data_IF_886005724474
#
_entry.id   IF_886005724474
#
_cell.length_a   1.000
_cell.length_b   1.000
_cell.length_c   1.000
_cell.angle_alpha   90.00
_cell.angle_beta   90.00
_cell.angle_gamma   90.00
#
_symmetry.space_group_name_H-M   'P 1'
#
loop_
_entity.id
_entity.type
_entity.pdbx_description
1 polymer ?
#
# COMPACT_ATOMS: atom_id res chain seq x y z
N UNK A 1 -25.11 -4.42 -8.78
CA UNK A 1 -23.57 -3.50 -7.96
C UNK A 1 -23.52 -2.59 -8.39
N UNK A 2 -23.64 -1.68 -7.59
CA UNK A 2 -23.40 -0.04 -8.03
C UNK A 2 -21.50 0.03 -8.37
N UNK A 3 -21.19 0.42 -9.58
CA UNK A 3 -19.52 0.26 -10.16
C UNK A 3 -18.67 1.12 -9.11
N UNK A 4 -19.30 2.42 -8.61
CA UNK A 4 -19.09 3.35 -8.47
C UNK A 4 -19.35 4.16 -6.98
N UNK A 5 -19.64 2.90 -6.73
CA UNK A 5 -20.80 2.95 -5.22
C UNK A 5 -19.57 2.45 -3.94
N UNK A 6 -19.76 3.15 -3.07
CA UNK A 6 -18.19 2.87 -1.76
C UNK A 6 -18.06 1.45 -1.56
N UNK A 7 -19.44 0.72 -1.65
CA UNK A 7 -18.99 -0.81 -1.01
C UNK A 7 -18.00 -1.57 -2.23
N UNK A 8 -18.30 -1.17 -3.45
CA UNK A 8 -17.07 -1.43 -4.59
C UNK A 8 -15.68 -1.04 -4.46
N UNK A 9 -15.46 0.06 -4.21
CA UNK A 9 -14.34 1.12 -4.40
C UNK A 9 -13.38 0.87 -2.98
N UNK A 10 -13.67 -0.35 -2.02
CA UNK A 10 -13.17 -0.98 -0.85
C UNK A 10 -12.21 -1.38 -1.49
N UNK A 11 -12.54 -2.35 -2.98
CA UNK A 11 -11.90 -3.78 -2.88
C UNK A 11 -10.95 -3.05 -3.76
N UNK A 12 -10.15 -4.07 -4.36
CA UNK A 12 -9.32 -5.40 -3.63
C UNK A 12 -9.19 -4.85 -1.62
N UNK A 13 -9.69 -6.15 -0.80
CA UNK A 13 -9.44 -5.49 -0.10
C UNK A 13 -7.83 -6.74 0.37
N UNK A 14 -7.17 -6.48 0.54
CA UNK A 14 -5.77 -7.35 0.85
C UNK A 14 -4.95 -7.38 1.95
N UNK A 15 -4.70 -8.03 3.05
CA UNK A 15 -4.10 -7.87 4.03
C UNK A 15 -2.57 -7.13 3.62
N UNK A 16 -2.21 -6.38 3.45
CA UNK A 16 -0.92 -5.76 3.28
C UNK A 16 -0.06 -4.89 4.44
N UNK A 17 0.85 -4.84 5.01
CA UNK A 17 1.69 -3.86 5.27
C UNK A 17 1.13 -2.98 5.02
N UNK A 18 1.17 -2.09 6.28
CA UNK A 18 1.49 -0.10 6.07
C UNK A 18 1.86 0.44 7.50
N UNK A 19 3.04 0.94 7.10
CA UNK A 19 3.22 1.70 8.16
C UNK A 19 2.02 2.55 8.98
N UNK A 20 1.86 2.67 10.28
CA UNK A 20 0.64 2.99 10.99
C UNK A 20 0.71 4.78 11.07
N UNK A 21 -0.25 5.32 10.76
CA UNK A 21 0.10 6.94 10.72
C UNK A 21 -0.50 7.33 12.08
N UNK A 22 0.68 7.66 12.97
CA UNK A 22 0.95 7.34 14.76
C UNK A 22 0.94 9.49 14.19
N UNK A 23 0.69 9.73 15.63
CA UNK A 23 0.76 11.00 15.91
C UNK A 23 2.26 11.90 15.30
N UNK A 24 1.99 12.91 14.96
CA UNK A 24 3.34 13.35 13.88
C UNK A 24 4.53 13.26 14.57
N UNK A 25 4.71 14.23 15.73
CA UNK A 25 5.72 14.54 16.46
C UNK A 25 6.84 12.41 16.56
N UNK A 26 5.81 11.31 17.25
CA UNK A 26 6.05 10.14 17.20
C UNK A 26 6.52 9.86 15.94
N UNK A 27 6.10 10.00 15.02
CA UNK A 27 6.66 9.89 13.11
C UNK A 27 7.96 10.19 13.11
N UNK A 28 8.05 11.39 13.48
CA UNK A 28 9.28 12.58 13.45
C UNK A 28 10.80 11.27 14.25
N UNK A 29 9.69 11.69 15.37
CA UNK A 29 11.14 10.77 16.43
C UNK A 29 11.51 9.57 16.15
N UNK A 30 10.77 8.87 15.41
CA UNK A 30 10.51 7.42 15.40
C UNK A 30 11.68 7.53 13.66
N UNK A 31 12.28 8.00 12.88
CA UNK A 31 12.93 8.72 11.90
C UNK A 31 14.38 8.86 12.14
N UNK A 32 14.03 9.61 13.16
CA UNK A 32 15.13 9.98 13.67
C UNK A 32 16.48 9.00 14.23
N UNK A 33 15.48 8.07 14.91
CA UNK A 33 15.95 7.09 15.98
C UNK A 33 16.32 5.52 14.71
N UNK A 34 15.49 5.87 13.62
CA UNK A 34 15.86 4.64 12.46
C UNK A 34 16.81 5.36 11.61
N UNK A 35 17.10 6.42 11.77
CA UNK A 35 18.54 7.16 10.94
C UNK A 35 19.90 6.94 11.34
N UNK A 36 19.67 6.94 13.16
CA UNK A 36 20.87 6.51 13.93
C UNK A 36 21.26 5.03 13.89
N UNK A 37 19.86 4.55 14.06
CA UNK A 37 20.34 2.76 13.80
C UNK A 37 20.87 2.63 12.29
N UNK A 38 21.02 3.18 11.23
CA UNK A 38 21.05 3.10 10.00
C UNK A 38 22.33 3.17 10.03
N UNK A 39 22.74 4.32 10.82
CA UNK A 39 24.30 5.13 10.93
C UNK A 39 24.88 3.96 11.30
N UNK A 40 24.36 3.64 12.98
CA UNK A 40 25.50 2.61 14.06
C UNK A 40 25.79 1.37 13.21
N UNK A 41 24.47 0.48 12.22
CA UNK A 41 24.82 -0.52 11.93
C UNK A 41 25.17 -0.60 9.91
N UNK A 42 25.15 0.45 9.65
CA UNK A 42 25.15 0.88 8.12
C UNK A 42 24.60 -0.07 7.38
N UNK A 43 23.63 0.58 7.68
CA UNK A 43 22.26 -0.55 7.12
C UNK A 43 21.60 0.12 6.02
N UNK A 44 21.84 0.15 4.87
CA UNK A 44 21.14 0.61 4.18
C UNK A 44 19.77 0.84 3.65
N UNK A 45 19.30 -0.62 4.23
CA UNK A 45 17.62 -1.00 4.21
C UNK A 45 17.06 0.20 5.28
N UNK A 46 17.50 0.56 6.10
CA UNK A 46 17.05 1.50 6.92
C UNK A 46 17.27 3.05 6.97
N UNK A 47 18.57 2.90 6.15
CA UNK A 47 18.50 4.03 4.98
C UNK A 47 17.30 4.71 4.17
N UNK A 48 17.60 3.57 3.90
CA UNK A 48 16.44 3.06 2.37
C UNK A 48 14.89 3.87 3.23
N UNK A 49 14.40 3.03 4.33
CA UNK A 49 13.41 2.87 4.66
C UNK A 49 12.73 4.87 5.69
N UNK A 50 14.49 5.15 6.06
CA UNK A 50 14.23 6.47 6.38
C UNK A 50 13.24 7.78 5.61
N UNK A 51 13.98 7.47 4.15
CA UNK A 51 13.65 8.32 2.85
C UNK A 51 12.12 7.87 2.41
N UNK A 52 11.63 6.50 2.09
CA UNK A 52 10.31 6.45 2.12
C UNK A 52 8.96 6.90 2.92
N UNK A 53 9.56 6.71 4.28
CA UNK A 53 8.58 7.11 5.49
C UNK A 53 8.99 8.64 5.31
N UNK A 54 9.82 9.47 5.22
CA UNK A 54 9.86 10.80 4.89
C UNK A 54 9.18 11.40 4.18
N UNK A 55 9.31 10.83 2.63
CA UNK A 55 8.06 11.21 1.39
C UNK A 55 6.95 10.86 2.31
N UNK A 56 6.20 9.80 2.66
CA UNK A 56 5.10 9.42 3.48
C UNK A 56 4.59 10.54 4.18
N UNK A 57 5.58 10.53 4.80
CA UNK A 57 4.81 12.15 5.98
C UNK A 57 4.30 13.14 5.09
N UNK A 58 5.52 13.95 3.96
CA UNK A 58 5.25 15.05 3.32
C UNK A 58 4.06 14.75 2.50
N UNK A 59 3.95 13.95 2.04
CA UNK A 59 2.29 13.37 1.44
C UNK A 59 1.30 13.05 2.03
N UNK A 60 1.42 12.96 3.41
CA UNK A 60 0.36 12.69 4.32
C UNK A 60 0.31 14.00 4.76
N UNK A 61 0.82 15.12 5.22
CA UNK A 61 0.09 16.39 5.42
C UNK A 61 -0.15 16.77 4.22
N UNK A 62 0.04 16.86 3.45
CA UNK A 62 -0.46 17.04 1.64
C UNK A 62 0.65 18.38 1.25
N UNK A 63 1.83 18.28 1.53
CA UNK A 63 3.04 18.61 1.18
C UNK A 63 3.42 17.87 -0.06
N UNK A 64 2.90 17.63 -1.48
CA UNK A 64 2.94 17.02 -2.42
C UNK A 64 4.60 17.12 -3.33
N UNK A 65 5.48 18.37 -3.10
CA UNK A 65 6.16 18.86 -3.89
C UNK A 65 7.86 18.34 -3.01
N UNK A 66 7.40 18.50 -1.96
CA UNK A 66 8.42 18.36 -0.66
C UNK A 66 8.64 16.50 -0.36
N UNK A 67 7.14 15.99 -0.95
CA UNK A 67 7.32 14.12 -0.80
C UNK A 67 7.77 14.05 -2.36
N UNK A 68 7.65 14.64 -3.91
CA UNK A 68 8.08 14.40 -4.81
C UNK A 68 10.24 14.60 -4.79
N UNK A 69 10.33 16.02 -4.10
CA UNK A 69 11.65 16.29 -3.69
C UNK A 69 12.29 14.77 -3.30
N UNK A 70 11.80 14.56 -1.94
CA UNK A 70 12.53 13.67 -1.35
C UNK A 70 12.65 12.38 -2.26
N UNK A 71 11.71 11.83 -2.83
CA UNK A 71 11.76 10.83 -4.02
C UNK A 71 12.78 10.60 -4.98
N UNK A 72 13.17 12.48 -5.24
CA UNK A 72 13.80 12.55 -6.25
C UNK A 72 15.02 12.11 -5.54
N UNK A 73 15.57 12.61 -4.60
CA UNK A 73 16.89 12.74 -3.76
C UNK A 73 16.98 10.89 -3.14
N UNK A 74 15.88 10.47 -3.11
CA UNK A 74 16.14 8.88 -2.50
C UNK A 74 16.42 8.19 -4.47
N UNK A 75 15.91 8.42 -4.86
CA UNK A 75 16.04 7.56 -6.29
C UNK A 75 17.89 8.29 -7.38
N UNK A 76 18.53 9.44 -6.76
CA UNK A 76 19.58 9.96 -7.16
C UNK A 76 20.46 8.56 -6.18
N UNK A 77 20.35 8.78 -4.95
CA UNK A 77 21.07 8.45 -3.59
C UNK A 77 21.56 6.76 -4.44
N UNK A 78 20.74 6.23 -5.29
CA UNK A 78 20.73 4.45 -5.66
C UNK A 78 21.51 4.56 -7.28
N UNK A 79 20.79 5.70 -8.30
CA UNK A 79 20.95 5.36 -9.17
C UNK A 79 22.10 5.98 -10.35
N UNK A 80 22.88 7.07 -8.79
CA UNK A 80 24.06 6.84 -9.67
C UNK A 80 25.13 5.71 -9.42
N UNK A 81 25.23 4.87 -8.89
CA UNK A 81 26.23 3.82 -8.53
C UNK A 81 25.68 2.54 -9.25
N UNK A 82 24.61 3.04 -10.36
CA UNK A 82 24.43 1.85 -11.54
C UNK A 82 25.49 1.10 -12.06
N UNK A 83 25.80 -0.25 -12.25
CA UNK A 83 24.74 -1.38 -12.14
C UNK A 83 24.89 -1.92 -10.54
N UNK A 84 23.48 -2.15 -10.22
CA UNK A 84 23.24 -2.30 -8.84
C UNK A 84 22.79 -3.64 -8.44
N UNK A 85 23.28 -4.69 -7.19
CA UNK A 85 22.57 -5.64 -7.24
C UNK A 85 21.02 -5.54 -6.77
N UNK A 86 20.19 -6.48 -7.27
CA UNK A 86 18.51 -6.78 -7.39
C UNK A 86 17.79 -5.81 -6.32
N UNK A 87 18.30 -6.20 -5.14
CA UNK A 87 17.79 -5.42 -3.92
C UNK A 87 18.16 -3.61 -3.61
N UNK A 88 19.60 -3.60 -4.01
CA UNK A 88 19.67 -2.22 -4.19
C UNK A 88 18.84 -1.09 -5.59
N UNK A 89 18.86 -1.87 -6.40
CA UNK A 89 17.92 -1.29 -7.74
C UNK A 89 16.57 -1.64 -7.14
N UNK A 90 15.90 -2.24 -6.63
CA UNK A 90 14.78 -1.97 -5.92
C UNK A 90 14.32 -0.98 -5.01
N UNK A 91 15.38 -0.76 -4.14
CA UNK A 91 15.34 0.09 -3.19
C UNK A 91 15.35 1.44 -4.45
N UNK A 92 16.36 2.03 -5.37
CA UNK A 92 16.33 2.70 -6.09
C UNK A 92 15.20 2.88 -6.63
N UNK A 93 14.24 2.02 -7.00
CA UNK A 93 13.33 1.94 -8.02
C UNK A 93 11.67 2.67 -6.84
N UNK A 94 12.26 2.09 -5.77
CA UNK A 94 10.63 2.30 -4.75
C UNK A 94 10.72 3.96 -5.13
N UNK A 95 11.08 4.75 -4.81
CA UNK A 95 10.82 6.83 -4.91
C UNK A 95 10.16 6.18 -6.37
N UNK A 96 10.52 5.98 -7.69
CA UNK A 96 10.46 6.25 -8.39
C UNK A 96 8.63 5.56 -8.70
N UNK A 97 8.40 4.41 -8.13
CA UNK A 97 7.14 3.89 -7.86
C UNK A 97 6.41 5.22 -7.18
N UNK A 98 7.05 5.48 -5.74
CA UNK A 98 5.91 6.53 -5.10
C UNK A 98 5.72 7.63 -5.86
N UNK A 99 6.46 8.10 -7.02
CA UNK A 99 5.90 9.26 -7.81
C UNK A 99 4.67 9.03 -8.18
N UNK A 100 4.65 7.41 -8.98
CA UNK A 100 3.42 7.26 -9.77
C UNK A 100 2.52 7.25 -8.88
N UNK A 101 2.54 6.69 -7.74
CA UNK A 101 1.68 6.48 -6.32
C UNK A 101 1.21 8.60 -5.85
N UNK A 102 1.91 9.39 -6.17
CA UNK A 102 1.73 10.33 -5.74
C UNK A 102 1.06 10.92 -6.75
N UNK A 103 1.01 10.88 -7.92
CA UNK A 103 0.23 11.13 -9.26
C UNK A 103 -1.41 10.73 -9.00
N UNK A 104 -1.50 9.21 -8.79
CA UNK A 104 -2.43 8.54 -8.52
C UNK A 104 -3.15 9.34 -7.41
N UNK A 105 -2.85 9.67 -6.45
CA UNK A 105 -3.42 10.08 -5.18
C UNK A 105 -3.72 11.52 -5.65
N UNK A 106 -3.15 12.52 -6.33
CA UNK A 106 -3.51 13.73 -7.00
C UNK A 106 -4.54 14.07 -8.38
N UNK A 107 -5.07 12.67 -8.15
CA UNK A 107 -6.15 12.03 -9.12
C UNK A 107 -5.90 12.08 -10.78
N UNK A 108 -4.93 12.29 -11.05
CA UNK A 108 -4.23 11.48 -12.02
C UNK A 108 -3.68 10.24 -12.30
N UNK A 109 -4.69 9.04 -12.22
CA UNK A 109 -4.85 7.85 -11.86
C UNK A 109 -4.26 6.90 -13.40
N UNK A 110 -4.88 7.28 -14.24
CA UNK A 110 -4.26 7.00 -15.54
C UNK A 110 -2.86 7.31 -15.95
N UNK A 111 -2.20 8.45 -15.56
CA UNK A 111 -1.02 8.97 -16.10
C UNK A 111 -0.18 8.05 -15.17
N UNK A 112 -0.04 8.10 -13.92
CA UNK A 112 0.46 7.22 -12.95
C UNK A 112 0.71 5.59 -13.58
N UNK A 113 -1.20 5.01 -13.71
CA UNK A 113 -0.55 4.05 -13.89
C UNK A 113 -0.09 3.35 -15.47
N UNK A 114 -0.26 4.52 -16.75
CA UNK A 114 0.61 4.15 -17.49
C UNK A 114 2.33 4.64 -17.43
N UNK A 115 2.55 5.24 -16.35
CA UNK A 115 4.23 5.44 -16.14
C UNK A 115 4.41 4.42 -15.22
N UNK A 116 3.84 3.46 -14.75
CA UNK A 116 4.34 2.15 -13.74
C UNK A 116 4.34 1.00 -15.06
N UNK A 117 3.30 0.96 -16.16
CA UNK A 117 3.48 0.07 -17.30
C UNK A 117 4.68 0.51 -18.28
N UNK A 118 5.29 1.44 -18.29
CA UNK A 118 6.24 1.88 -19.41
C UNK A 118 7.65 1.55 -18.36
N UNK A 119 7.66 1.68 -17.54
CA UNK A 119 8.68 1.73 -16.07
C UNK A 119 8.99 -0.06 -16.20
N UNK A 120 7.89 -0.61 -16.36
CA UNK A 120 8.02 -2.29 -16.19
C UNK A 120 8.35 -2.80 -17.14
N UNK A 121 7.99 -1.94 -18.70
CA UNK A 121 7.90 -2.53 -20.17
C UNK A 121 9.85 -1.84 -20.23
N UNK A 122 10.03 -0.79 -20.24
CA UNK A 122 11.48 -0.85 -19.97
C UNK A 122 12.40 -1.74 -19.01
N UNK A 123 12.55 -1.60 -17.78
CA UNK A 123 13.34 -2.92 -16.98
C UNK A 123 12.81 -4.37 -17.96
N UNK A 124 11.78 -4.89 -18.27
CA UNK A 124 11.85 -5.93 -19.08
C UNK A 124 12.55 -6.03 -20.64
N UNK A 125 12.46 -4.86 -21.37
CA UNK A 125 13.14 -4.69 -22.52
C UNK A 125 15.13 -4.74 -22.10
N UNK A 126 15.24 -4.42 -20.78
CA UNK A 126 16.72 -3.77 -20.45
C UNK A 126 17.19 -2.45 -21.38
N UNK A 127 16.16 -1.52 -20.99
CA UNK A 127 15.70 0.22 -22.09
C UNK A 127 16.08 1.46 -20.71
N UNK A 128 17.01 2.04 -21.69
CA UNK A 128 16.57 3.19 -20.05
C UNK A 128 15.11 4.01 -20.38
N UNK A 129 15.15 4.49 -19.56
CA UNK A 129 13.50 5.22 -19.03
C UNK A 129 13.31 6.73 -18.41
N UNK A 130 12.88 7.37 -18.79
CA UNK A 130 12.79 8.58 -17.71
C UNK A 130 11.67 8.81 -16.83
N UNK A 131 11.44 8.95 -15.82
CA UNK A 131 10.32 9.16 -15.12
C UNK A 131 10.19 10.52 -14.13
N UNK A 132 9.27 11.23 -14.33
CA UNK A 132 9.22 12.46 -14.02
C UNK A 132 9.88 13.43 -13.91
N UNK A 133 11.11 12.95 -14.50
CA UNK A 133 12.92 13.80 -14.25
C UNK A 133 13.52 12.90 -13.38
N UNK A 134 13.53 11.53 -13.17
CA UNK A 134 14.28 10.51 -12.98
C UNK A 134 15.11 9.71 -14.12
N UNK A 135 16.02 9.53 -14.19
CA UNK A 135 16.86 8.82 -15.49
C UNK A 135 17.17 7.42 -14.83
N UNK A 136 16.61 6.11 -15.55
CA UNK A 136 16.65 5.00 -14.54
C UNK A 136 17.28 4.27 -15.85
N UNK A 137 18.33 4.18 -16.21
CA UNK A 137 19.44 3.39 -16.47
C UNK A 137 19.35 1.89 -17.05
N UNK A 138 19.52 2.03 -18.98
CA UNK A 138 19.33 0.26 -19.30
C UNK A 138 20.15 -0.22 -18.71
N UNK A 139 21.04 0.18 -17.89
CA UNK A 139 22.29 -0.79 -16.47
C UNK A 139 21.75 -0.96 -15.72
N UNK A 140 20.89 -0.99 -15.36
CA UNK A 140 20.37 -0.83 -13.78
C UNK A 140 20.70 -1.76 -12.85
N UNK A 141 21.09 -3.19 -13.74
CA UNK A 141 21.45 -4.21 -12.78
C UNK A 141 22.65 -4.89 -13.24
N UNK A 142 23.58 -5.48 -12.42
CA UNK A 142 24.26 -5.57 -12.88
C UNK A 142 24.65 -7.40 -13.26
N UNK A 143 23.49 -8.05 -12.96
CA UNK A 143 23.41 -9.38 -13.63
C UNK A 143 22.02 -9.78 -13.99
N UNK A 144 21.51 -10.74 -15.06
CA UNK A 144 20.04 -11.03 -15.62
C UNK A 144 19.15 -11.86 -14.29
N UNK A 145 19.77 -12.21 -12.81
CA UNK A 145 19.34 -12.78 -11.83
C UNK A 145 18.97 -11.07 -11.01
N UNK A 146 19.60 -10.69 -10.53
CA UNK A 146 18.84 -9.09 -10.12
C UNK A 146 18.09 -8.39 -11.05
N UNK A 147 17.87 -8.55 -12.32
CA UNK A 147 17.54 -8.13 -13.30
C UNK A 147 15.65 -8.69 -13.00
N UNK A 148 15.55 -10.12 -12.86
CA UNK A 148 14.74 -10.96 -13.12
C UNK A 148 14.06 -10.82 -11.15
N UNK A 149 15.09 -10.20 -9.99
CA UNK A 149 14.05 -10.32 -9.01
C UNK A 149 13.50 -8.46 -8.94
N UNK A 150 14.19 -7.64 -10.04
CA UNK A 150 13.53 -6.46 -9.82
C UNK A 150 12.21 -6.58 -10.69
N UNK A 151 12.05 -6.89 -11.98
CA UNK A 151 10.61 -7.86 -12.52
C UNK A 151 9.91 -7.98 -11.33
N UNK A 152 10.35 -9.35 -10.88
CA UNK A 152 9.23 -9.76 -10.41
C UNK A 152 8.66 -9.02 -9.48
N UNK A 153 9.27 -7.76 -8.45
CA UNK A 153 8.62 -6.96 -7.66
C UNK A 153 7.97 -5.76 -7.88
N UNK A 154 8.00 -5.60 -9.09
CA UNK A 154 7.57 -4.35 -10.35
C UNK A 154 6.17 -4.63 -10.76
N UNK A 155 6.43 -6.25 -11.39
CA UNK A 155 5.15 -6.85 -11.42
C UNK A 155 3.97 -7.09 -9.98
N UNK A 156 4.35 -6.99 -8.86
CA UNK A 156 3.38 -7.39 -7.86
C UNK A 156 3.14 -5.98 -7.81
N UNK A 157 3.41 -4.87 -8.14
CA UNK A 157 3.55 -3.17 -7.64
C UNK A 157 2.39 -3.17 -8.92
N UNK A 158 2.53 -3.67 -10.26
CA UNK A 158 1.20 -3.71 -11.54
C UNK A 158 0.15 -4.10 -10.93
N UNK A 159 0.28 -5.06 -10.68
CA UNK A 159 -1.04 -5.71 -10.22
C UNK A 159 -1.26 -5.26 -8.65
N UNK A 160 -0.68 -4.92 -7.99
CA UNK A 160 -1.25 -4.24 -6.69
C UNK A 160 -2.02 -2.12 -6.89
N UNK A 161 -1.25 -1.66 -7.43
CA UNK A 161 -1.30 -0.28 -7.45
C UNK A 161 -1.70 0.00 -8.90
N UNK A 162 -1.59 -0.84 -10.34
CA UNK A 162 -2.10 -0.64 -11.81
C UNK A 162 -4.01 -0.67 -11.24
N UNK A 163 -4.26 -1.93 -10.64
CA UNK A 163 -5.69 -2.90 -10.58
C UNK A 163 -6.26 -1.41 -9.79
N UNK A 164 -5.77 -1.02 -8.59
CA UNK A 164 -6.62 -0.04 -7.75
C UNK A 164 -7.05 1.01 -8.19
N UNK A 165 -5.89 1.60 -9.00
CA UNK A 165 -6.45 3.02 -9.88
C UNK A 165 -7.61 2.75 -10.68
N UNK A 166 -7.56 1.55 -11.13
CA UNK A 166 -8.95 1.30 -12.06
C UNK A 166 -10.03 1.04 -11.27
N UNK A 167 -10.20 -0.17 -10.10
CA UNK A 167 -11.12 -0.25 -9.31
C UNK A 167 -11.42 1.23 -8.76
N UNK A 168 -10.61 1.73 -8.00
CA UNK A 168 -11.28 3.24 -7.17
C UNK A 168 -12.29 3.93 -8.43
N UNK A 169 -12.21 3.91 -9.47
CA UNK A 169 -12.43 4.96 -10.08
C UNK A 169 -13.87 3.78 -10.72
N UNK A 170 -14.30 2.95 -10.51
CA UNK A 170 -15.42 1.70 -11.01
C UNK A 170 -15.33 1.30 -12.41
N UNK A 171 -13.59 1.38 -12.63
CA UNK A 171 -13.17 0.69 -14.18
C UNK A 171 -12.91 -1.37 -14.03
N UNK A 172 -13.90 -1.55 -13.69
CA UNK A 172 -13.91 -3.05 -13.28
C UNK A 172 -13.50 -3.96 -14.51
N UNK A 173 -14.45 -3.60 -15.46
CA UNK A 173 -13.59 -4.29 -16.92
C UNK A 173 -12.39 -3.95 -16.65
N UNK A 174 -12.45 -2.54 -16.95
CA UNK A 174 -10.23 -2.27 -17.18
C UNK A 174 -9.92 -2.90 -16.27
N UNK A 175 -10.04 -3.49 -15.00
CA UNK A 175 -9.20 -4.14 -14.03
C UNK A 175 -9.13 -5.27 -14.21
N UNK A 176 -10.13 -5.85 -14.45
CA UNK A 176 -9.95 -7.73 -15.04
C UNK A 176 -9.48 -7.60 -15.85
N UNK A 177 -9.41 -6.93 -17.27
CA UNK A 177 -8.54 -6.87 -18.39
C UNK A 177 -6.86 -6.81 -18.25
N UNK A 178 -6.54 -5.37 -17.36
CA UNK A 178 -5.57 -5.15 -16.82
C UNK A 178 -4.58 -6.60 -16.01
N UNK A 179 -5.20 -7.19 -15.23
CA UNK A 179 -4.97 -8.58 -14.19
C UNK A 179 -4.62 -9.34 -15.06
N UNK A 180 -5.59 -10.05 -16.07
CA UNK A 180 -5.70 -10.71 -17.16
C UNK A 180 -4.45 -10.88 -17.52
N UNK A 181 -3.90 -9.56 -18.63
CA UNK A 181 -2.87 -9.57 -19.27
C UNK A 181 -1.57 -9.87 -18.50
N UNK A 182 -1.57 -9.79 -17.16
CA UNK A 182 -0.53 -9.43 -16.60
C UNK A 182 -0.89 -11.54 -15.30
N UNK A 183 -1.09 -12.03 -15.83
CA UNK A 183 -1.51 -13.45 -15.00
C UNK A 183 -2.55 -13.17 -13.76
N UNK A 184 -2.55 -12.25 -12.96
CA UNK A 184 -2.47 -12.12 -11.87
C UNK A 184 -4.36 -12.59 -11.31
N UNK A 185 -4.75 -13.21 -12.32
CA UNK A 185 -6.00 -13.85 -11.59
C UNK A 185 -6.24 -15.06 -11.41
N UNK A 186 -5.74 -15.86 -9.69
CA UNK A 186 -5.29 -16.91 -9.54
C UNK A 186 -6.77 -17.53 -8.46
N UNK A 187 -6.24 -18.81 -7.64
CA UNK A 187 -7.64 -19.37 -7.36
C UNK A 187 -7.77 -19.04 -5.74
N UNK A 188 -6.77 -18.50 -5.12
CA UNK A 188 -6.81 -17.71 -3.79
C UNK A 188 -7.61 -16.17 -3.67
N UNK A 189 -8.00 -15.60 -2.59
CA UNK A 189 -9.08 -14.74 -2.25
C UNK A 189 -7.99 -13.23 -2.58
N UNK A 190 -7.56 -13.01 -3.08
CA UNK A 190 -5.87 -12.02 -3.47
C UNK A 190 -6.79 -11.10 -4.24
N UNK A 191 -6.05 -10.15 -5.08
CA UNK A 191 -6.26 -8.65 -5.57
C UNK A 191 -7.37 -9.61 -7.34
N UNK A 192 -6.87 -10.54 -7.84
CA UNK A 192 -6.98 -11.00 -9.19
C UNK A 192 -8.27 -11.38 -8.84
N UNK A 193 -8.83 -12.16 -8.10
CA UNK A 193 -9.93 -13.17 -7.70
C UNK A 193 -10.94 -12.05 -7.10
N UNK A 194 -10.92 -11.09 -6.12
CA UNK A 194 -11.61 -10.22 -5.78
C UNK A 194 -12.09 -9.34 -7.34
N UNK A 195 -11.32 -8.79 -8.28
CA UNK A 195 -11.69 -8.32 -9.48
C UNK A 195 -12.48 -8.78 -10.05
N UNK A 196 -12.14 -9.97 -10.55
CA UNK A 196 -13.14 -10.50 -11.10
C UNK A 196 -14.15 -11.04 -10.59
N UNK A 197 -15.04 -11.39 -9.52
CA UNK A 197 -16.01 -11.62 -8.77
C UNK A 197 -16.62 -10.18 -8.88
N UNK A 198 -16.13 -8.88 -8.47
CA UNK A 198 -16.76 -7.96 -8.79
C UNK A 198 -16.71 -7.43 -10.00
N UNK A 199 -16.26 -7.76 -11.12
CA UNK A 199 -16.38 -7.28 -12.74
C UNK A 199 -17.91 -8.09 -13.02
N UNK A 200 -18.25 -9.04 -12.59
CA UNK A 200 -18.89 -10.11 -12.76
C UNK A 200 -20.33 -9.06 -12.09
N UNK A 201 -20.18 -8.89 -10.97
CA UNK A 201 -21.54 -8.50 -9.84
C UNK A 201 -21.62 -6.64 -10.59
N UNK A 202 -20.83 -6.20 -11.46
CA UNK A 202 -20.99 -4.63 -12.16
C UNK A 202 -21.38 -5.39 -13.31
N UNK A 203 -21.38 -5.87 -14.51
CA UNK A 203 -21.58 -6.45 -15.36
C UNK A 203 -23.19 -7.26 -14.96
N UNK A 204 -23.25 -7.43 -14.26
CA UNK A 204 -24.77 -8.54 -13.97
C UNK A 204 -25.06 -9.86 -14.13
N UNK A 205 -23.38 -10.02 -14.39
CA UNK A 205 -23.14 -11.78 -14.50
C UNK A 205 -23.24 -12.31 -12.52
N UNK A 206 -24.39 -12.52 -12.18
CA UNK A 206 -24.44 -12.57 -11.28
C UNK A 206 -24.05 -14.28 -10.69
N UNK A 207 -24.66 -15.47 -11.92
CA UNK A 207 -23.99 -16.51 -11.96
C UNK A 207 -22.64 -16.68 -11.82
N UNK A 208 -21.71 -16.14 -12.95
CA UNK A 208 -20.32 -16.26 -12.85
C UNK A 208 -19.74 -15.53 -11.42
N UNK A 209 -20.29 -14.86 -11.09
CA UNK A 209 -19.52 -14.12 -9.92
C UNK A 209 -19.77 -15.56 -8.62
N UNK A 210 -20.59 -15.83 -8.79
CA UNK A 210 -21.19 -17.09 -7.76
C UNK A 210 -19.74 -18.48 -7.75
N UNK A 211 -20.11 -18.84 -8.99
CA UNK A 211 -19.10 -19.72 -9.72
C UNK A 211 -17.40 -19.53 -9.35
N UNK A 212 -16.85 -17.90 -9.48
CA UNK A 212 -15.99 -17.33 -9.39
C UNK A 212 -15.82 -17.91 -7.77
N UNK A 213 -17.07 -17.15 -6.89
CA UNK A 213 -17.10 -17.35 -5.33
C UNK A 213 -16.76 -19.53 -4.90
N UNK A 214 -17.78 -19.75 -5.52
CA UNK A 214 -17.30 -21.24 -5.14
C UNK A 214 -16.24 -21.86 -5.34
N UNK A 215 -15.51 -21.57 -6.47
CA UNK A 215 -14.48 -22.41 -6.92
C UNK A 215 -13.29 -21.47 -6.18
N UNK A 216 -13.46 -20.45 -5.21
CA UNK A 216 -11.93 -19.70 -4.57
C UNK A 216 -11.68 -20.83 -3.54
N UNK A 217 -10.46 -21.45 -3.89
CA UNK A 217 -9.77 -22.03 -2.68
C UNK A 217 -9.74 -21.37 -1.12
N UNK A 218 -9.63 -22.47 0.08
CA UNK A 218 -9.74 -21.50 1.05
C UNK A 218 -8.37 -21.02 1.37
N UNK A 219 -7.99 -20.06 2.42
CA UNK A 219 -6.73 -19.38 2.27
C UNK A 219 -6.97 -19.51 4.16
N UNK A 220 -6.17 -17.69 3.82
CA UNK A 220 -5.57 -16.81 5.14
C UNK A 220 -7.28 -16.79 5.71
N UNK A 221 -7.32 -16.77 7.13
CA UNK A 221 -8.60 -16.29 7.59
C UNK A 221 -8.90 -14.87 7.24
N UNK A 222 -8.45 -13.83 6.84
CA UNK A 222 -8.71 -12.64 6.56
C UNK A 222 -9.44 -13.22 4.94
N UNK A 223 -8.34 -14.10 4.16
CA UNK A 223 -9.22 -14.46 2.73
C UNK A 223 -10.39 -14.61 2.91
N UNK A 224 -10.74 -15.76 3.79
CA UNK A 224 -12.25 -16.35 4.54
C UNK A 224 -13.65 -15.31 4.31
N UNK A 225 -13.10 -14.06 5.69
CA UNK A 225 -13.95 -12.92 5.76
C UNK A 225 -13.89 -11.94 5.11
N UNK A 226 -12.67 -12.02 3.24
CA UNK A 226 -13.23 -11.43 2.36
C UNK A 226 -14.62 -12.02 1.55
N UNK A 227 -14.20 -12.84 1.54
CA UNK A 227 -14.75 -14.26 0.55
C UNK A 227 -16.38 -14.27 1.16
N UNK A 228 -16.48 -14.09 2.29
CA UNK A 228 -17.83 -14.35 3.01
C UNK A 228 -18.65 -12.81 2.72
N UNK A 229 -17.53 -11.54 2.50
CA UNK A 229 -18.16 -10.69 2.27
C UNK A 229 -18.75 -10.48 0.94
N UNK A 230 -18.18 -10.90 0.12
CA UNK A 230 -18.57 -11.03 -1.26
C UNK A 230 -19.43 -11.82 -2.00
N UNK A 231 -19.39 -13.09 -0.98
CA UNK A 231 -20.81 -13.67 -1.04
C UNK A 231 -22.08 -13.11 -0.42
N UNK A 232 -22.09 -12.59 0.44
CA UNK A 232 -23.09 -12.04 0.62
C UNK A 232 -23.63 -10.74 0.04
N UNK A 233 -22.40 -9.93 -0.26
CA UNK A 233 -22.78 -9.16 -1.64
C UNK A 233 -23.80 -9.54 -2.91
N UNK A 234 -22.95 -10.65 -3.40
CA UNK A 234 -23.07 -11.27 -4.71
C UNK A 234 -25.19 -11.62 -4.76
N UNK A 235 -25.08 -12.34 -2.90
CA UNK A 235 -26.44 -13.35 -3.24
C UNK A 235 -27.59 -11.77 -2.86
N UNK A 236 -26.82 -11.01 -2.52
CA UNK A 236 -27.85 -9.67 -1.89
C UNK A 236 -28.54 -9.04 -3.35
N UNK A 237 -27.28 -9.08 -4.02
CA UNK A 237 -27.38 -8.27 -5.50
C UNK A 237 -28.43 -9.37 -6.86
N UNK A 238 -28.12 -10.68 -6.68
CA UNK A 238 -29.14 -11.47 -6.97
C UNK A 238 -30.22 -11.77 -6.24
N UNK A 239 -31.03 -10.77 -5.48
CA UNK A 239 -32.25 -11.15 -4.78
C UNK A 239 -32.25 -12.24 -3.67
N UNK A 240 -31.48 -13.07 -3.24
CA UNK A 240 -31.22 -14.06 -2.51
C UNK A 240 -31.23 -14.08 -1.07
N UNK A 241 -31.68 -14.54 -0.56
CA UNK A 241 -31.64 -14.94 1.09
C UNK A 241 -30.26 -14.81 1.49
N UNK A 242 -29.93 -13.77 2.99
CA UNK A 242 -28.40 -13.49 2.99
C UNK A 242 -28.54 -14.06 4.86
N UNK A 243 -29.51 -14.00 5.32
CA UNK A 243 -30.00 -13.74 6.88
C UNK A 243 -28.45 -14.87 7.35
N UNK A 244 -28.70 -16.45 6.83
CA UNK A 244 -27.70 -17.51 7.08
C UNK A 244 -26.06 -17.04 6.98
N UNK A 245 -25.89 -16.56 5.81
CA UNK A 245 -24.50 -16.11 5.15
C UNK A 245 -24.06 -14.88 5.90
N UNK A 246 -24.65 -14.02 6.18
CA UNK A 246 -24.54 -12.91 7.47
C UNK A 246 -24.04 -13.17 8.20
N UNK A 247 -24.85 -14.28 9.28
CA UNK A 247 -24.60 -14.53 10.44
C UNK A 247 -23.21 -15.08 10.44
N UNK A 248 -22.81 -16.07 9.26
CA UNK A 248 -21.47 -16.70 9.07
C UNK A 248 -20.41 -15.60 8.92
N UNK A 249 -20.11 -14.57 8.10
CA UNK A 249 -19.95 -13.58 8.04
C UNK A 249 -19.06 -12.48 9.41
N UNK A 250 -20.47 -12.58 10.27
CA UNK A 250 -20.48 -12.29 11.18
C UNK A 250 -19.37 -13.02 11.65
N UNK A 251 -19.94 -14.26 12.22
CA UNK A 251 -18.84 -14.56 13.24
C UNK A 251 -17.24 -15.35 12.43
N UNK A 252 -17.36 -14.89 11.18
CA UNK A 252 -15.95 -14.93 11.12
C UNK A 252 -15.24 -14.04 11.13
N UNK A 253 -15.71 -12.98 10.82
CA UNK A 253 -15.29 -11.49 11.30
C UNK A 253 -14.91 -11.20 12.92
N UNK A 254 -15.53 -12.26 13.49
CA UNK A 254 -15.01 -11.90 15.37
C UNK A 254 -14.23 -12.78 15.73
N UNK A 255 -14.24 -13.72 14.94
CA UNK A 255 -13.01 -14.80 15.34
C UNK A 255 -12.19 -14.73 14.90
N UNK A 256 -11.51 -13.92 14.14
CA UNK A 256 -10.79 -13.46 13.26
C UNK A 256 -9.61 -12.64 14.07
N UNK A 257 -8.55 -12.78 13.76
CA UNK A 257 -7.05 -12.62 15.07
C UNK A 257 -6.07 -11.28 14.15
N UNK A 258 -6.65 -10.07 14.48
CA UNK A 258 -6.08 -8.94 13.44
C UNK A 258 -4.55 -9.36 14.07
N UNK A 259 -3.70 -8.30 13.38
CA UNK A 259 -2.23 -8.58 13.43
C UNK A 259 -1.52 -7.06 13.40
N UNK A 260 -0.39 -7.00 13.47
CA UNK A 260 0.61 -5.90 13.92
C UNK A 260 0.92 -5.14 12.31
N UNK A 261 0.89 -4.18 11.86
CA UNK A 261 0.81 -3.66 10.93
C UNK A 261 -0.22 -3.53 10.10
N UNK A 262 -1.41 -4.30 9.67
CA UNK A 262 -2.42 -4.49 8.91
C UNK A 262 -4.02 -3.50 10.07
N UNK A 263 -3.39 -2.70 10.13
CA UNK A 263 -4.52 -1.96 11.05
C UNK A 263 -5.73 -1.09 10.25
N UNK A 264 -5.38 -0.41 9.19
CA UNK A 264 -5.93 -0.08 7.93
C UNK A 264 -6.73 -1.28 6.92
N UNK A 265 -6.08 -2.31 6.68
CA UNK A 265 -6.59 -3.29 6.07
C UNK A 265 -8.26 -4.08 6.97
N UNK A 266 -7.82 -4.13 8.63
CA UNK A 266 -8.79 -4.36 9.42
C UNK A 266 -9.88 -3.63 9.51
N UNK A 267 -9.84 -2.46 9.51
CA UNK A 267 -10.97 -1.36 9.20
C UNK A 267 -11.59 -1.20 8.43
N UNK A 268 -11.02 -1.36 6.92
CA UNK A 268 -11.55 -1.44 5.45
C UNK A 268 -12.72 -2.65 5.76
N UNK A 269 -12.26 -3.98 6.59
CA UNK A 269 -12.74 -4.96 6.42
C UNK A 269 -14.02 -4.99 7.08
N UNK A 270 -13.66 -4.20 8.35
CA UNK A 270 -14.82 -3.97 8.89
C UNK A 270 -15.98 -2.97 8.50
N UNK A 271 -15.61 -2.06 7.99
CA UNK A 271 -16.28 -0.80 7.58
C UNK A 271 -17.01 -1.94 6.13
N UNK A 272 -16.39 -2.40 5.75
CA UNK A 272 -17.31 -3.58 4.49
C UNK A 272 -17.86 -4.51 5.00
N UNK A 273 -17.94 -5.39 6.14
CA UNK A 273 -18.86 -6.00 7.14
C UNK A 273 -19.94 -4.66 7.42
N UNK A 274 -20.14 -3.76 7.64
CA UNK A 274 -20.70 -2.71 8.29
C UNK A 274 -21.73 -2.40 6.96
N UNK A 275 -21.02 -2.45 5.92
CA UNK A 275 -22.24 -2.43 4.85
C UNK A 275 -23.33 -3.40 4.39
N UNK A 276 -22.40 -4.88 4.50
CA UNK A 276 -22.89 -6.25 4.85
C UNK A 276 -24.24 -6.30 5.43
N UNK A 277 -23.78 -5.68 6.86
CA UNK A 277 -24.89 -5.61 7.66
C UNK A 277 -26.22 -4.78 7.42
N UNK A 278 -25.84 -3.70 7.17
CA UNK A 278 -26.92 -2.55 6.13
C UNK A 278 -27.59 -1.74 6.90
N UNK A 279 -27.61 -1.84 8.39
CA UNK A 279 -28.66 -1.26 9.46
C UNK A 279 -27.92 -1.13 10.52
N UNK A 280 -28.49 0.25 10.93
CA UNK A 280 -27.50 0.83 12.47
C UNK A 280 -28.73 0.13 13.43
N UNK A 281 -29.38 -0.78 13.48
CA UNK A 281 -30.08 -1.19 14.71
C UNK A 281 -29.80 -2.55 14.84
N UNK A 282 -29.07 -3.23 14.20
CA UNK A 282 -28.26 -4.49 14.43
C UNK A 282 -27.33 -4.29 15.52
N UNK A 283 -27.11 -5.25 16.41
CA UNK A 283 -26.79 -5.74 17.64
C UNK A 283 -25.18 -5.80 17.05
N UNK A 284 -24.89 -6.69 16.16
CA UNK A 284 -23.39 -6.67 14.96
C UNK A 284 -23.03 -5.55 14.69
N UNK A 285 -23.82 -4.77 14.46
CA UNK A 285 -23.37 -3.36 13.40
C UNK A 285 -22.50 -2.25 14.87
N UNK A 286 -23.20 -2.23 16.01
CA UNK A 286 -22.60 -1.49 17.43
C UNK A 286 -21.81 -2.24 17.51
N UNK A 287 -21.66 -3.18 17.64
CA UNK A 287 -20.02 -3.88 18.10
C UNK A 287 -18.79 -3.96 17.31
N UNK A 288 -19.51 -3.83 15.68
CA UNK A 288 -18.56 -3.81 14.93
C UNK A 288 -17.89 -2.32 14.96
N UNK A 289 -18.35 -1.22 15.15
CA UNK A 289 -18.26 0.15 15.76
C UNK A 289 -17.39 0.13 16.51
N UNK A 290 -17.47 -0.28 17.59
CA UNK A 290 -16.96 -0.74 18.85
C UNK A 290 -15.46 -1.03 18.98
N UNK A 291 -15.61 -1.71 17.67
CA UNK A 291 -14.39 -2.93 17.47
C UNK A 291 -13.53 -1.82 16.62
N UNK A 292 -13.74 -1.24 15.96
CA UNK A 292 -13.23 -0.01 14.88
C UNK A 292 -12.61 0.84 15.73
N UNK A 293 -13.58 1.30 16.35
CA UNK A 293 -13.06 2.71 17.38
C UNK A 293 -11.95 2.15 17.92
N UNK A 294 -11.88 0.98 18.91
CA UNK A 294 -10.82 -0.14 19.76
C UNK A 294 -9.89 0.01 19.14
N UNK A 295 -9.65 -0.49 17.61
CA UNK A 295 -8.07 -1.07 17.00
C UNK A 295 -7.75 0.58 16.32
N UNK A 296 -8.78 1.30 16.13
CA UNK A 296 -8.14 3.13 15.99
C UNK A 296 -7.41 3.51 16.86
N UNK A 297 -7.81 3.38 17.92
CA UNK A 297 -7.51 3.88 19.63
C UNK A 297 -6.32 3.32 19.96
N UNK A 298 -6.22 2.15 19.99
CA UNK A 298 -5.04 0.92 20.55
C UNK A 298 -3.76 1.30 19.54
N UNK A 299 -4.16 1.29 18.29
CA UNK A 299 -3.08 1.36 17.48
C UNK A 299 -2.22 3.19 17.36
N UNK A 300 -3.02 3.62 17.68
CA UNK A 300 -3.36 5.40 17.44
C UNK A 300 -3.20 5.57 16.09
N UNK A 301 -3.86 5.45 14.68
CA UNK A 301 -3.19 5.45 13.72
C UNK A 301 -4.58 6.09 13.44
N UNK A 302 -4.20 7.33 12.32
CA UNK A 302 -5.01 8.74 11.83
C UNK A 302 -5.30 7.82 10.01
N UNK A 303 -5.27 7.25 9.76
CA UNK A 303 -5.67 6.47 8.72
C UNK A 303 -7.15 6.10 8.95
N UNK A 304 -6.50 5.10 10.17
CA UNK A 304 -7.91 4.29 10.58
C UNK A 304 -8.95 5.20 11.20
N UNK A 305 -8.67 6.15 11.66
CA UNK A 305 -9.79 7.16 11.93
C UNK A 305 -10.29 8.11 10.97
N UNK A 306 -9.71 8.24 9.45
CA UNK A 306 -9.91 8.79 8.74
C UNK A 306 -11.08 8.16 7.94
N UNK A 307 -10.56 6.62 8.13
CA UNK A 307 -11.32 5.66 7.29
C UNK A 307 -12.94 5.50 8.02
N UNK A 308 -12.97 5.37 9.05
CA UNK A 308 -14.05 5.56 10.41
C UNK A 308 -14.82 6.82 9.83
N UNK A 309 -14.36 8.02 10.05
CA UNK A 309 -14.94 9.46 9.83
C UNK A 309 -15.70 9.59 8.36
N UNK A 310 -14.82 8.66 7.49
CA UNK A 310 -15.66 8.52 6.33
C UNK A 310 -17.11 7.83 6.23
N UNK A 311 -17.07 7.63 7.17
CA UNK A 311 -18.19 5.84 6.91
C UNK A 311 -19.51 6.17 7.01
N UNK A 312 -20.55 6.22 6.37
CA UNK A 312 -21.76 7.00 7.16
C UNK A 312 -22.48 6.21 8.41
N UNK A 313 -22.66 4.69 7.78
CA UNK A 313 -22.93 3.66 8.89
C UNK A 313 -21.55 3.92 10.23
N UNK A 314 -21.01 4.30 10.47
CA UNK A 314 -20.13 4.29 11.35
C UNK A 314 -20.45 5.33 12.33
N UNK A 315 -20.51 7.11 11.45
CA UNK A 315 -20.53 7.96 11.87
C UNK A 315 -22.19 7.98 13.00
N UNK A 316 -23.24 7.07 12.09
CA UNK A 316 -24.33 7.46 12.56
C UNK A 316 -24.86 6.33 14.12
N UNK A 317 -23.87 5.61 14.12
CA UNK A 317 -23.95 4.44 15.08
C UNK A 317 -22.39 4.95 16.08
N UNK A 318 -21.64 5.16 16.10
CA UNK A 318 -20.57 5.97 16.65
C UNK A 318 -21.31 6.70 18.05
N UNK A 319 -20.86 7.29 19.53
CA UNK A 319 -21.00 7.95 20.20
C UNK A 319 -20.41 9.11 19.77
N UNK A 320 -20.45 10.30 19.86
CA UNK A 320 -20.13 11.33 20.25
C UNK A 320 -18.40 11.70 20.82
N UNK A 321 -18.08 10.71 21.46
CA UNK A 321 -17.24 10.67 21.92
C UNK A 321 -15.94 9.59 21.07
N UNK A 322 -16.56 8.42 20.73
CA UNK A 322 -15.50 7.90 19.66
C UNK A 322 -15.48 8.79 18.42
N UNK A 323 -16.42 9.46 18.27
CA UNK A 323 -16.33 10.36 16.93
C UNK A 323 -15.33 11.45 16.89
N UNK A 324 -15.51 12.13 17.69
CA UNK A 324 -14.52 13.34 18.70
C UNK A 324 -12.86 12.56 18.55
N UNK A 325 -12.83 11.30 19.52
CA UNK A 325 -11.75 10.82 19.97
C UNK A 325 -10.91 10.28 18.02
N UNK A 326 -11.43 9.76 17.12
CA UNK A 326 -11.06 9.66 15.70
C UNK A 326 -10.65 11.00 14.85
N UNK A 327 -11.35 11.99 15.50
CA UNK A 327 -10.92 13.41 14.82
C UNK A 327 -9.99 13.93 15.46
N UNK A 328 -9.90 13.91 16.51
CA UNK A 328 -8.17 14.28 17.82
C UNK A 328 -7.37 13.42 16.97
N UNK A 329 -7.49 11.98 16.81
CA UNK A 329 -6.05 11.63 16.18
C UNK A 329 -6.01 12.17 15.15
N UNK A 330 -7.11 12.06 13.67
CA UNK A 330 -6.68 12.44 12.38
C UNK A 330 -5.56 14.39 12.68
N UNK A 331 -6.34 14.66 13.49
CA UNK A 331 -5.63 16.61 13.84
C UNK A 331 -4.51 15.89 14.53
N UNK A 332 -3.92 15.46 15.36
CA UNK A 332 -2.62 14.67 16.26
C UNK A 332 -1.47 14.29 15.10
N UNK A 333 -2.07 13.50 14.03
CA UNK A 333 -1.28 12.61 12.92
C UNK A 333 -0.88 13.77 11.86
N UNK A 334 -1.81 15.31 11.76
CA UNK A 334 -1.58 16.02 11.01
C UNK A 334 -1.81 15.81 9.67
N UNK A 335 -2.94 14.81 9.15
CA UNK A 335 -3.16 14.25 8.33
C UNK A 335 -4.19 15.82 6.96
N UNK A 336 -3.21 16.44 6.39
CA UNK A 336 -3.54 17.26 5.29
C UNK A 336 -3.51 18.60 5.85
N UNK A 337 -2.71 18.98 7.19
CA UNK A 337 -2.38 19.77 7.65
C UNK A 337 -1.52 21.09 7.39
N UNK A 338 -0.37 21.06 5.81
CA UNK A 338 -0.37 21.67 5.07
C UNK A 338 1.35 22.50 5.38
N UNK A 339 1.94 21.60 6.37
CA UNK A 339 3.15 22.12 6.60
C UNK A 339 3.80 21.28 7.59
N UNK A 340 4.98 21.26 8.22
CA UNK A 340 5.77 20.54 8.55
C UNK A 340 5.76 21.79 10.19
N UNK A 341 5.40 21.68 11.39
CA UNK A 341 6.13 22.34 12.29
C UNK A 341 8.11 22.45 12.63
N UNK A 342 7.84 23.80 13.06
CA UNK A 342 9.76 23.98 12.77
C UNK A 342 10.09 23.90 13.32
N UNK A 343 9.95 22.89 14.87
CA UNK A 343 10.08 22.34 15.46
C UNK A 343 11.20 21.09 15.16
N UNK A 344 10.21 20.00 14.57
CA UNK A 344 10.21 19.11 13.89
C UNK A 344 11.24 19.16 12.43
N UNK A 345 11.16 20.22 11.52
CA UNK A 345 12.03 20.25 10.50
C UNK A 345 13.72 19.76 10.33
N UNK A 346 13.92 20.41 11.72
CA UNK A 346 15.74 20.23 11.88
C UNK A 346 16.25 18.49 11.64
N UNK A 347 15.25 17.88 12.74
CA UNK A 347 15.02 16.27 13.15
C UNK A 347 14.70 15.50 11.40
N UNK A 348 13.87 15.72 10.90
CA UNK A 348 13.48 15.21 9.67
C UNK A 348 14.70 15.66 8.50
N UNK A 349 15.35 16.73 8.20
CA UNK A 349 16.41 17.01 7.44
C UNK A 349 17.59 15.92 7.51
N UNK A 350 17.77 16.56 8.91
CA UNK A 350 19.25 15.32 9.70
C UNK A 350 19.17 14.53 9.76
N UNK A 351 18.09 13.47 9.56
CA UNK A 351 17.91 11.99 9.62
C UNK A 351 18.06 11.44 8.09
N UNK A 352 17.48 12.83 7.34
CA UNK A 352 17.38 12.47 5.57
C UNK A 352 19.17 12.40 5.20
N UNK A 353 19.78 13.19 6.14
CA UNK A 353 21.28 13.72 5.50
C UNK A 353 21.77 12.29 6.10
N UNK A 354 21.40 11.50 7.12
CA UNK A 354 22.26 10.72 7.76
C UNK A 354 22.10 9.57 7.01
N UNK A 355 20.75 9.22 6.16
CA UNK A 355 20.06 8.21 5.49
C UNK A 355 21.19 8.30 4.50
N UNK A 356 20.92 9.36 3.54
CA UNK A 356 21.83 9.85 2.23
C UNK A 356 23.35 9.31 1.95
N UNK A 357 23.97 9.73 3.34
CA UNK A 357 25.39 9.12 3.44
C UNK A 357 25.56 7.70 3.52
N UNK A 358 24.40 7.41 4.35
CA UNK A 358 24.68 5.73 4.57
C UNK A 358 24.61 4.81 3.37
N UNK A 359 23.89 5.18 2.17
CA UNK A 359 23.07 4.86 1.12
C UNK A 359 24.46 4.59 0.21
N UNK A 360 25.10 6.28 0.21
CA UNK A 360 26.39 6.03 -0.84
C UNK A 360 27.19 5.50 -0.48
N UNK A 361 27.81 5.29 1.08
CA UNK A 361 28.68 4.92 1.40
C UNK A 361 28.88 3.68 1.40
N UNK A 362 27.14 2.41 1.23
CA UNK A 362 27.58 1.49 0.90
C UNK A 362 27.28 0.91 -0.46
N UNK A 363 27.14 1.83 -1.48
CA UNK A 363 27.53 1.78 -2.80
C UNK A 363 28.62 2.18 -3.40
N UNK A 364 29.75 2.74 -2.95
CA UNK A 364 30.88 3.05 -2.67
C UNK A 364 31.85 1.53 -2.87
N UNK A 365 32.41 0.97 -3.92
CA UNK A 365 32.98 -0.31 -3.66
C UNK A 365 34.47 -0.03 -2.59
N UNK A 366 34.80 -0.95 -1.71
CA UNK A 366 36.31 -0.99 -1.28
C UNK A 366 37.08 -1.47 -2.18
N UNK A 367 37.89 -0.72 -2.47
CA UNK A 367 39.09 -0.63 -3.42
C UNK A 367 39.62 -2.07 -3.47
N UNK A 368 40.20 -2.61 -4.02
CA UNK A 368 40.52 -3.84 -4.16
C UNK A 368 41.85 -2.98 -3.80
N UNK A 369 42.08 -3.15 -2.32
CA UNK A 369 43.65 -2.92 -1.89
C UNK A 369 44.09 -4.42 -1.72
N UNK A 370 44.77 -5.10 -2.47
CA UNK A 370 45.83 -6.06 -1.93
C UNK A 370 45.57 -7.73 -2.86
N UNK A 371 45.82 -7.52 -3.76
CA UNK A 371 46.69 -8.33 -4.75
C UNK A 371 47.76 -7.62 -5.33
N UNK A 372 48.52 -7.74 -4.59
CA UNK A 372 50.34 -7.87 -4.88
C UNK A 372 50.84 -9.25 -5.58
N UNK A 373 51.27 -8.29 -6.90
CA UNK A 373 51.81 -9.71 -7.54
C UNK A 373 53.13 -9.94 -6.97
N UNK A 374 53.22 -11.45 -6.65
CA UNK A 374 53.74 -12.49 -6.63
C UNK A 374 55.13 -12.22 -7.67
N UNK A 375 55.90 -11.60 -6.61
CA UNK A 375 57.89 -11.58 -7.04
C UNK A 375 58.27 -13.14 -7.46
N UNK A 376 58.34 -13.35 -8.76
CA UNK A 376 59.33 -14.47 -9.05
C UNK A 376 60.83 -14.20 -8.54
N UNK A 377 61.13 -14.97 -7.60
CA UNK A 377 62.79 -15.38 -7.04
C UNK A 377 62.91 -17.12 -7.54
N UNK A 378 64.02 -16.89 -8.29
CA UNK A 378 64.70 -17.85 -9.09
C UNK A 378 65.06 -19.17 -7.77
#
# INVERSE_FOLDING_TARGET
MDPHGPIAQRFPLVARFRPPCLPLPQRVGGLVELADTAVKKNDQGLASAVYNQAALIASDLGLPDLAREMCHQHADAYLHACPLPGMSAIRGLEPVVNLARLQIRAGRADEGRQRLLDLYGAIESGRAAQFEGVAVPAGLTATDEDRHEVRAWLWRVLLADGTRTLTTTGRWAEALTHIEAHHGVGKRMLDGRQVAVLAALVAGDKEWAAVLLADTMPGDPWEQAVTACLTVLCRRDAGQPVDGHLADLVTTYFERKTGPGVTVFDIRLGLTVLDAIGSADSPAARRVVEDLHRWTTDAEDGYAARENLAHPLFTSIATDRQTQDCRALVRACALGAGTIPDELQGGLASALRASDRVIRASLVRPFDTGRMPSEERA
#
